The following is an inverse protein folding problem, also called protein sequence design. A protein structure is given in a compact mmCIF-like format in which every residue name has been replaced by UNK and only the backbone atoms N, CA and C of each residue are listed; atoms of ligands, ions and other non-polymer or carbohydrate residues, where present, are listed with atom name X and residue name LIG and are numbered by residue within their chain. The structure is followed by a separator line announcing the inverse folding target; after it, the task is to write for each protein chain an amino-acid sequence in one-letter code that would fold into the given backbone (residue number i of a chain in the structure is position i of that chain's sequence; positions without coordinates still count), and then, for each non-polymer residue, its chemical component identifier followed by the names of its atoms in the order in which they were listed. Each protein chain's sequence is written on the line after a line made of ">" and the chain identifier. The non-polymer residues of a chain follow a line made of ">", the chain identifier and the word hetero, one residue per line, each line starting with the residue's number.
data_IF_371092445098
#
_entry.id   IF_371092445098
#
_cell.length_a   1.000
_cell.length_b   1.000
_cell.length_c   1.000
_cell.angle_alpha   90.00
_cell.angle_beta   90.00
_cell.angle_gamma   90.00
#
_symmetry.space_group_name_H-M   'P 1'
#
loop_
_entity.id
_entity.type
_entity.pdbx_description
1 polymer ?
#
# COMPACT_ATOMS: atom_id res chain seq x y z
N UNK A 1 4.77 -8.22 38.84
CA UNK A 1 4.23 -9.63 37.91
C UNK A 1 2.81 -9.82 38.50
N UNK A 2 1.87 -9.64 38.13
CA UNK A 2 0.27 -9.74 38.90
C UNK A 2 0.21 -11.57 38.88
N UNK A 3 -1.26 -11.58 39.71
CA UNK A 3 -1.57 -13.14 40.04
C UNK A 3 -2.28 -13.23 38.48
N UNK A 4 -2.18 -14.25 38.34
CA UNK A 4 -3.00 -14.95 37.07
C UNK A 4 -4.61 -14.46 37.67
N UNK A 5 -5.27 -14.38 36.38
CA UNK A 5 -6.92 -13.48 36.61
C UNK A 5 -7.51 -15.03 36.10
N UNK A 6 -7.29 -16.11 36.69
CA UNK A 6 -8.18 -17.11 36.64
C UNK A 6 -9.28 -17.91 37.42
N UNK A 7 -9.40 -16.64 38.29
CA UNK A 7 -10.36 -17.22 39.18
C UNK A 7 -11.50 -16.43 39.31
N UNK A 8 -11.78 -15.68 38.06
CA UNK A 8 -12.84 -14.66 37.82
C UNK A 8 -13.50 -15.11 36.68
N UNK A 9 -15.19 -15.36 36.92
CA UNK A 9 -16.09 -15.35 35.74
C UNK A 9 -15.78 -15.49 34.42
N UNK A 10 -15.35 -14.61 34.14
CA UNK A 10 -15.27 -14.48 32.86
C UNK A 10 -14.15 -14.88 32.26
N UNK A 11 -13.44 -15.80 32.96
CA UNK A 11 -12.30 -16.51 32.74
C UNK A 11 -12.57 -17.53 31.45
N UNK A 12 -13.87 -18.10 32.00
CA UNK A 12 -14.76 -18.72 31.00
C UNK A 12 -14.38 -18.84 29.82
N UNK A 13 -14.70 -17.36 29.08
CA UNK A 13 -14.36 -17.17 28.16
C UNK A 13 -12.94 -17.52 26.69
N UNK A 14 -11.77 -17.83 28.03
CA UNK A 14 -10.65 -18.55 27.68
C UNK A 14 -10.64 -20.08 27.27
N UNK A 15 -11.71 -20.82 28.13
CA UNK A 15 -12.01 -22.01 28.08
C UNK A 15 -12.81 -22.75 26.64
N UNK A 16 -13.75 -21.35 26.50
CA UNK A 16 -14.48 -21.52 25.25
C UNK A 16 -14.15 -21.22 24.19
N UNK A 17 -12.96 -20.46 23.99
CA UNK A 17 -12.36 -20.31 23.05
C UNK A 17 -11.30 -21.27 22.68
N UNK A 18 -10.50 -21.34 23.44
CA UNK A 18 -9.97 -23.01 23.72
C UNK A 18 -10.51 -24.56 23.20
N UNK A 19 -11.89 -24.63 23.29
CA UNK A 19 -12.48 -25.50 22.99
C UNK A 19 -12.89 -24.89 21.38
N UNK A 20 -13.35 -23.71 21.17
CA UNK A 20 -14.46 -23.56 19.64
C UNK A 20 -13.02 -23.65 18.63
N UNK A 21 -12.06 -23.55 18.87
CA UNK A 21 -10.47 -23.73 18.02
C UNK A 21 -9.38 -24.95 17.83
N UNK A 22 -10.16 -25.62 18.87
CA UNK A 22 -8.91 -26.25 19.45
C UNK A 22 -7.96 -26.44 19.24
N UNK A 23 -7.34 -25.35 20.22
CA UNK A 23 -5.97 -24.95 20.61
C UNK A 23 -6.21 -24.37 22.13
N UNK A 24 -5.19 -24.95 23.07
CA UNK A 24 -4.42 -24.14 24.11
C UNK A 24 -4.64 -22.77 24.65
N UNK A 25 -5.62 -21.90 24.52
CA UNK A 25 -5.54 -20.55 24.75
C UNK A 25 -4.71 -20.00 25.86
N UNK A 26 -5.26 -20.85 27.12
CA UNK A 26 -4.41 -20.61 28.47
C UNK A 26 -3.48 -20.60 28.79
N UNK A 27 -2.48 -21.12 28.22
CA UNK A 27 -1.13 -21.61 27.66
C UNK A 27 -1.01 -20.30 27.15
N UNK A 28 -1.70 -19.61 26.01
CA UNK A 28 -1.00 -18.21 25.23
C UNK A 28 -1.35 -17.21 26.28
N UNK A 29 -1.85 -17.15 27.16
CA UNK A 29 -2.81 -16.00 27.82
C UNK A 29 -1.59 -16.01 29.77
N UNK A 30 -1.00 -16.92 29.64
CA UNK A 30 -0.51 -17.60 31.21
C UNK A 30 1.18 -18.01 31.17
N UNK A 31 1.23 -18.60 30.04
CA UNK A 31 2.64 -19.46 30.29
C UNK A 31 3.39 -19.43 28.88
N UNK A 32 2.87 -18.51 27.72
CA UNK A 32 3.39 -18.85 26.54
C UNK A 32 4.61 -17.81 26.69
N UNK A 33 5.93 -17.66 26.16
CA UNK A 33 6.88 -17.02 25.87
C UNK A 33 6.84 -16.24 25.48
N UNK A 34 7.71 -14.91 25.35
CA UNK A 34 7.40 -13.59 24.27
C UNK A 34 7.68 -13.92 23.27
N UNK A 35 8.48 -15.21 22.74
CA UNK A 35 8.81 -15.65 21.39
C UNK A 35 7.60 -15.94 20.52
N UNK A 36 6.87 -17.11 21.57
CA UNK A 36 6.13 -17.61 20.99
C UNK A 36 4.87 -16.25 20.78
N UNK A 37 4.62 -15.34 21.28
CA UNK A 37 3.51 -14.14 21.33
C UNK A 37 4.04 -13.09 20.68
N UNK A 38 5.02 -13.27 19.75
CA UNK A 38 5.19 -12.37 18.51
C UNK A 38 4.91 -13.17 17.11
N UNK A 39 4.20 -14.20 17.20
CA UNK A 39 3.92 -15.07 16.18
C UNK A 39 2.16 -14.55 15.91
N UNK A 40 2.19 -13.87 14.78
CA UNK A 40 0.89 -13.16 14.25
C UNK A 40 -0.05 -14.35 14.55
N UNK A 41 0.01 -15.51 14.40
CA UNK A 41 -1.20 -16.66 14.23
C UNK A 41 -1.35 -16.70 16.09
N UNK A 42 -0.93 -16.09 16.99
CA UNK A 42 -1.04 -16.78 18.39
C UNK A 42 -1.55 -15.21 19.26
N UNK A 43 -0.86 -14.25 18.40
CA UNK A 43 -0.94 -12.85 19.19
C UNK A 43 -2.36 -12.29 18.80
N UNK A 44 -3.06 -12.62 17.34
CA UNK A 44 -4.43 -12.61 17.23
C UNK A 44 -5.55 -13.34 18.21
N UNK A 45 -5.25 -14.42 18.15
CA UNK A 45 -6.12 -15.08 19.26
C UNK A 45 -6.17 -14.61 21.15
N UNK A 46 -4.78 -14.66 21.44
CA UNK A 46 -4.54 -13.89 22.59
C UNK A 46 -4.95 -12.32 22.83
N UNK A 47 -4.73 -11.79 22.02
CA UNK A 47 -5.50 -10.50 22.23
C UNK A 47 -7.06 -10.56 21.71
N UNK A 48 -7.51 -10.66 21.00
CA UNK A 48 -8.97 -11.33 21.05
C UNK A 48 -9.97 -11.93 22.11
N UNK A 49 -9.51 -12.44 22.88
CA UNK A 49 -9.47 -13.58 23.85
C UNK A 49 -9.49 -12.46 24.78
N UNK A 50 -8.28 -12.05 25.04
CA UNK A 50 -8.55 -11.15 26.32
C UNK A 50 -9.11 -9.78 26.41
N UNK A 51 -9.34 -9.10 25.14
CA UNK A 51 -10.01 -7.95 25.36
C UNK A 51 -11.62 -8.43 25.45
N UNK A 52 -11.99 -9.24 24.98
CA UNK A 52 -13.48 -10.05 25.54
C UNK A 52 -13.88 -10.33 26.86
N UNK A 53 -12.33 -11.11 27.84
CA UNK A 53 -12.63 -11.38 29.13
C UNK A 53 -12.96 -10.45 29.55
N UNK A 54 -11.74 -9.16 29.54
CA UNK A 54 -11.44 -7.77 30.19
C UNK A 54 -13.11 -6.80 29.58
N UNK A 55 -13.80 -7.25 28.85
CA UNK A 55 -15.36 -6.37 28.11
C UNK A 55 -15.94 -7.30 29.58
N UNK A 56 -16.17 -8.16 29.48
CA UNK A 56 -17.02 -9.25 29.84
C UNK A 56 -17.03 -8.95 31.29
N UNK A 57 -15.86 -8.73 32.06
CA UNK A 57 -16.07 -8.66 33.43
C UNK A 57 -15.99 -7.06 34.05
N UNK A 58 -15.70 -5.90 32.86
CA UNK A 58 -15.97 -4.83 32.94
C UNK A 58 -18.26 -4.69 32.84
N UNK A 59 -18.72 -5.10 32.13
CA UNK A 59 -20.20 -5.39 32.05
C UNK A 59 -20.67 -5.96 33.49
N UNK A 60 -19.63 -7.13 33.97
CA UNK A 60 -20.52 -7.49 34.83
C UNK A 60 -20.32 -6.54 36.32
N UNK A 61 -19.54 -5.31 36.06
CA UNK A 61 -19.44 -4.16 37.32
C UNK A 61 -20.86 -3.00 36.33
N UNK A 62 -21.94 -3.79 35.72
CA UNK A 62 -23.23 -3.07 35.50
C UNK A 62 -22.84 -2.00 34.12
N UNK A 63 -21.33 -1.56 33.76
CA UNK A 63 -21.03 -1.01 32.75
C UNK A 63 -21.34 -1.68 31.63
N UNK A 64 -21.93 -0.98 30.30
CA UNK A 64 -22.42 -1.27 29.41
C UNK A 64 -21.43 -0.14 27.83
N UNK A 65 -21.08 -1.06 27.00
CA UNK A 65 -20.42 0.69 25.92
C UNK A 65 -21.39 0.92 25.40
N UNK A 66 -21.34 2.24 25.03
CA UNK A 66 -22.55 2.76 24.44
C UNK A 66 -22.59 2.77 23.01
N UNK A 67 -20.90 2.59 22.47
CA UNK A 67 -20.55 1.97 21.37
C UNK A 67 -19.08 1.43 20.90
N UNK A 68 -19.47 0.39 20.19
CA UNK A 68 -18.04 -0.34 20.00
C UNK A 68 -17.12 0.12 18.82
N UNK A 69 -15.92 0.13 18.71
CA UNK A 69 -15.18 0.99 17.27
C UNK A 69 -13.84 0.04 17.37
N UNK A 70 -13.26 -0.22 16.19
CA UNK A 70 -12.51 -1.34 16.50
C UNK A 70 -11.46 -1.26 14.90
N UNK A 71 -10.22 -1.59 15.18
CA UNK A 71 -9.26 -1.07 13.71
C UNK A 71 -8.46 -2.75 13.92
N UNK A 72 -8.36 -3.25 12.09
CA UNK A 72 -7.63 -4.77 11.95
C UNK A 72 -8.32 -5.47 12.88
N UNK A 73 -7.53 -6.13 13.50
CA UNK A 73 -8.09 -7.35 14.40
C UNK A 73 -9.33 -6.74 15.84
N UNK A 74 -8.72 -5.60 16.01
CA UNK A 74 -10.34 -4.96 17.19
C UNK A 74 -11.22 -4.95 16.27
N UNK A 75 -11.95 -4.77 15.03
CA UNK A 75 -12.53 -4.97 14.51
C UNK A 75 -14.03 -6.00 15.10
N UNK A 76 -13.25 -7.57 14.86
CA UNK A 76 -13.08 -8.45 14.85
C UNK A 76 -14.22 -8.53 16.56
N UNK A 77 -13.12 -7.89 17.44
CA UNK A 77 -13.52 -7.58 19.03
C UNK A 77 -14.92 -6.55 19.12
N UNK A 78 -15.25 -5.67 18.17
CA UNK A 78 -16.23 -4.61 18.18
C UNK A 78 -16.93 -5.14 17.84
N UNK A 79 -17.22 -6.00 16.75
CA UNK A 79 -18.46 -6.53 15.83
C UNK A 79 -19.14 -7.53 17.31
N UNK A 80 -17.74 -8.20 18.31
CA UNK A 80 -18.42 -9.18 18.93
C UNK A 80 -18.93 -8.75 20.00
N UNK A 81 -18.32 -7.40 20.35
CA UNK A 81 -18.86 -6.67 21.83
C UNK A 81 -20.40 -5.84 21.52
N UNK A 82 -20.34 -5.33 20.25
CA UNK A 82 -21.08 -5.26 19.73
C UNK A 82 -22.78 -6.06 19.10
N UNK A 83 -22.71 -7.60 19.43
CA UNK A 83 -23.38 -8.65 19.39
C UNK A 83 -23.77 -8.81 17.83
N UNK A 84 -23.17 -8.04 16.74
CA UNK A 84 -23.07 -8.63 15.47
C UNK A 84 -22.66 -9.97 15.49
N UNK A 85 -21.54 -10.18 15.65
CA UNK A 85 -20.72 -11.61 15.74
C UNK A 85 -20.79 -12.39 17.19
N UNK A 86 -21.17 -13.90 17.28
CA UNK A 86 -20.93 -15.00 18.30
C UNK A 86 -19.32 -14.64 18.73
N UNK A 87 -19.16 -15.25 20.27
CA UNK A 87 -17.51 -15.10 20.50
C UNK A 87 -17.04 -16.14 19.77
N UNK A 88 -17.68 -17.36 20.20
CA UNK A 88 -17.29 -18.64 18.73
C UNK A 88 -17.31 -18.15 17.49
N UNK A 89 -17.76 -18.05 16.83
CA UNK A 89 -17.81 -17.46 15.52
C UNK A 89 -16.65 -16.17 15.53
N UNK A 90 -16.68 -15.57 16.20
CA UNK A 90 -15.44 -14.41 16.15
C UNK A 90 -14.12 -14.91 16.49
N UNK A 91 -13.29 -15.73 17.69
CA UNK A 91 -12.48 -16.43 18.06
C UNK A 91 -12.17 -17.35 16.18
N UNK A 92 -13.29 -18.04 15.72
CA UNK A 92 -12.53 -18.98 14.78
C UNK A 92 -12.41 -18.06 13.40
N UNK A 93 -12.72 -16.67 13.60
CA UNK A 93 -12.51 -15.56 12.05
C UNK A 93 -11.01 -15.49 12.58
N UNK A 94 -10.71 -14.55 13.74
CA UNK A 94 -9.52 -14.26 14.12
C UNK A 94 -8.63 -15.37 13.76
N UNK A 95 -8.50 -16.66 14.63
CA UNK A 95 -8.05 -17.61 14.33
C UNK A 95 -7.75 -17.60 12.60
N UNK A 96 -8.26 -18.13 12.26
CA UNK A 96 -8.44 -18.65 10.06
C UNK A 96 -7.47 -16.96 9.77
N UNK A 97 -7.67 -15.88 9.88
CA UNK A 97 -7.27 -14.57 10.00
C UNK A 97 -5.56 -14.61 10.54
N UNK A 98 -5.30 -14.81 11.14
CA UNK A 98 -3.87 -15.29 12.06
C UNK A 98 -2.82 -16.02 11.35
N UNK A 99 -3.74 -17.56 11.42
CA UNK A 99 -2.82 -18.37 10.73
C UNK A 99 -2.42 -17.97 8.89
N UNK A 100 -3.29 -17.02 8.43
CA UNK A 100 -3.41 -17.08 7.24
C UNK A 100 -2.34 -15.96 7.05
N UNK A 101 -2.12 -15.03 7.93
CA UNK A 101 -1.25 -13.83 8.34
C UNK A 101 -0.03 -14.33 8.44
N UNK A 102 -0.20 -15.22 9.15
CA UNK A 102 1.40 -15.75 9.26
C UNK A 102 2.26 -16.90 8.70
N UNK A 103 0.95 -17.76 8.10
CA UNK A 103 1.81 -18.29 6.59
C UNK A 103 2.27 -17.29 5.63
N UNK A 104 1.48 -16.16 5.33
CA UNK A 104 1.91 -15.02 4.44
C UNK A 104 3.48 -14.55 4.85
N UNK A 105 3.41 -14.47 6.26
CA UNK A 105 4.84 -13.58 6.87
C UNK A 105 5.97 -14.39 6.85
N UNK A 106 5.53 -15.96 6.88
CA UNK A 106 6.71 -16.88 6.56
C UNK A 106 7.36 -17.18 5.36
N UNK A 107 5.97 -17.17 4.30
CA UNK A 107 6.12 -17.38 2.94
C UNK A 107 7.25 -16.25 2.40
N UNK A 108 7.38 -14.91 2.69
CA UNK A 108 7.31 -13.59 2.42
C UNK A 108 8.11 -13.20 4.15
N UNK A 109 9.66 -13.13 4.21
CA UNK A 109 10.05 -12.90 5.25
C UNK A 109 10.42 -11.70 5.02
N UNK A 110 10.35 -10.40 5.45
CA UNK A 110 10.63 -8.72 5.63
C UNK A 110 10.76 -7.32 6.39
N UNK A 111 11.72 -7.07 6.86
CA UNK A 111 10.86 -5.98 7.95
C UNK A 111 11.86 -4.19 8.32
N UNK A 112 11.17 -3.46 8.42
CA UNK A 112 12.28 -2.48 8.85
C UNK A 112 12.15 -3.02 10.36
N UNK A 113 13.65 -2.28 10.92
CA UNK A 113 14.01 -2.52 11.98
C UNK A 113 13.68 -1.17 13.22
N UNK A 114 12.73 -0.85 14.01
CA UNK A 114 12.89 0.36 14.58
C UNK A 114 13.80 -0.17 16.42
N UNK A 115 14.38 0.60 16.37
CA UNK A 115 15.73 -0.15 17.96
C UNK A 115 14.94 0.78 18.76
N UNK A 116 13.85 0.18 19.57
CA UNK A 116 13.25 1.31 20.91
C UNK A 116 13.63 0.57 22.06
N UNK A 117 13.55 1.72 23.32
CA UNK A 117 13.95 1.15 24.87
C UNK A 117 15.58 1.04 24.91
N UNK A 118 16.32 1.48 23.59
CA UNK A 118 17.72 1.62 23.91
C UNK A 118 18.53 2.84 25.24
N UNK A 119 19.09 2.94 25.66
CA UNK A 119 19.59 4.57 26.06
C UNK A 119 20.67 4.81 24.73
N UNK A 120 20.57 6.38 24.56
CA UNK A 120 21.73 6.99 23.53
C UNK A 120 22.89 6.44 23.25
N UNK A 121 23.52 5.89 24.08
CA UNK A 121 24.92 5.15 23.98
C UNK A 121 24.50 4.35 23.20
N UNK A 122 23.67 3.18 23.56
CA UNK A 122 23.61 1.42 22.70
C UNK A 122 22.77 2.05 21.63
N UNK A 123 21.98 3.01 21.25
CA UNK A 123 21.64 3.24 20.08
C UNK A 123 22.69 3.76 18.57
N UNK A 124 23.75 4.24 19.61
CA UNK A 124 24.92 5.07 18.31
C UNK A 124 25.98 3.91 18.62
N UNK A 125 25.98 3.06 19.18
CA UNK A 125 26.49 1.60 19.21
C UNK A 125 26.08 0.64 17.61
N UNK A 126 24.89 0.63 18.45
CA UNK A 126 24.16 0.04 17.62
C UNK A 126 24.13 0.04 15.89
N UNK A 127 23.97 1.75 15.82
CA UNK A 127 24.08 2.14 14.52
C UNK A 127 25.57 1.77 14.09
N UNK A 128 26.22 1.89 14.45
CA UNK A 128 27.54 1.63 14.07
C UNK A 128 28.18 0.39 13.73
N UNK A 129 27.39 -0.93 14.12
CA UNK A 129 27.71 -2.24 13.87
C UNK A 129 26.61 -2.28 12.57
N UNK A 130 25.36 -1.74 12.59
CA UNK A 130 24.47 -1.73 11.45
C UNK A 130 24.81 -1.08 10.36
N UNK A 131 25.30 0.17 9.87
CA UNK A 131 26.17 0.66 8.95
C UNK A 131 26.67 -0.10 7.78
N UNK A 132 28.11 -0.54 8.26
CA UNK A 132 29.03 -1.37 7.55
C UNK A 132 28.51 -2.47 7.10
N UNK A 133 27.63 -2.92 7.78
CA UNK A 133 26.83 -4.33 7.00
C UNK A 133 25.68 -4.30 6.31
N UNK A 134 24.88 -3.22 5.85
CA UNK A 134 23.78 -2.77 5.72
C UNK A 134 24.44 -2.94 4.04
N UNK A 135 22.94 -3.56 3.31
CA UNK A 135 23.10 -3.38 1.71
C UNK A 135 22.61 -2.69 0.74
N UNK A 136 22.17 -1.58 1.50
CA UNK A 136 21.56 -0.01 0.96
C UNK A 136 21.89 0.91 2.21
N UNK A 137 21.87 2.15 1.16
CA UNK A 137 22.15 3.19 2.27
C UNK A 137 21.10 3.69 3.33
N UNK A 138 22.08 3.89 4.74
CA UNK A 138 20.85 4.41 5.77
C UNK A 138 21.05 5.75 5.74
N UNK A 139 19.65 5.88 6.37
CA UNK A 139 19.36 7.25 6.81
C UNK A 139 19.03 7.50 7.92
N UNK A 140 19.95 7.98 8.99
CA UNK A 140 19.39 8.04 10.40
C UNK A 140 18.70 9.28 10.67
N UNK A 141 17.76 9.39 11.37
CA UNK A 141 16.19 9.82 11.67
C UNK A 141 16.29 10.79 13.27
N UNK A 142 16.83 11.69 13.11
CA UNK A 142 16.90 12.14 14.73
C UNK A 142 16.26 13.02 15.08
N UNK A 143 15.60 12.90 16.32
CA UNK A 143 15.10 13.77 16.80
C UNK A 143 15.49 14.33 18.40
N UNK A 144 15.22 15.38 18.33
CA UNK A 144 15.93 16.57 19.74
C UNK A 144 17.33 16.72 19.79
N UNK A 145 17.66 15.69 19.67
CA UNK A 145 19.61 15.30 20.70
C UNK A 145 20.12 15.14 19.57
N UNK A 146 21.04 16.55 19.09
CA UNK A 146 22.20 17.10 18.50
C UNK A 146 23.63 15.88 18.38
N UNK A 147 23.70 15.87 19.61
CA UNK A 147 25.08 14.29 20.19
C UNK A 147 24.35 13.15 18.86
N UNK A 148 23.32 12.41 19.37
CA UNK A 148 22.92 11.51 18.52
C UNK A 148 23.27 11.63 16.90
N UNK A 149 22.86 13.31 16.37
CA UNK A 149 23.47 13.19 15.17
C UNK A 149 24.67 13.11 14.88
N UNK A 150 25.43 14.05 16.00
CA UNK A 150 27.05 13.75 15.16
C UNK A 150 27.57 12.11 15.53
N UNK A 151 27.15 11.58 16.55
CA UNK A 151 26.74 9.76 17.04
C UNK A 151 26.60 9.33 15.37
N UNK A 152 25.76 9.45 14.71
CA UNK A 152 25.22 8.88 13.74
C UNK A 152 26.32 9.36 12.60
N UNK A 153 26.74 10.25 12.10
CA UNK A 153 27.81 10.70 11.37
C UNK A 153 29.37 10.08 11.82
N UNK A 154 29.29 10.01 12.90
CA UNK A 154 30.80 8.78 13.21
C UNK A 154 30.39 7.12 13.27
N UNK A 155 29.02 7.16 13.22
CA UNK A 155 28.74 5.55 12.41
C UNK A 155 28.48 5.69 11.13
N UNK A 156 28.80 6.20 10.05
CA UNK A 156 28.96 6.33 9.03
C UNK A 156 27.90 6.10 7.98
N UNK A 157 26.38 6.95 8.58
CA UNK A 157 25.30 6.90 8.10
C UNK A 157 25.34 7.37 6.64
N UNK A 158 24.92 7.49 5.58
CA UNK A 158 24.74 7.62 4.21
C UNK A 158 23.69 9.19 4.29
N UNK A 159 22.95 9.82 5.20
CA UNK A 159 22.09 10.72 5.49
C UNK A 159 21.46 10.71 6.87
N UNK A 160 21.27 12.24 7.12
CA UNK A 160 20.70 12.40 8.36
C UNK A 160 19.44 13.33 8.14
N UNK A 161 18.38 12.59 8.71
CA UNK A 161 17.51 13.16 8.77
C UNK A 161 17.16 14.22 9.65
N UNK A 162 16.72 15.27 10.00
CA UNK A 162 16.77 16.50 11.52
C UNK A 162 15.42 17.14 11.22
N UNK A 163 14.82 17.02 12.41
CA UNK A 163 13.62 18.42 12.68
C UNK A 163 13.73 19.60 12.71
N UNK A 164 13.16 20.67 12.57
CA UNK A 164 13.69 21.98 12.95
C UNK A 164 13.06 22.23 13.96
N UNK A 165 11.98 22.14 14.70
CA UNK A 165 10.77 22.15 15.74
C UNK A 165 11.54 21.18 17.17
N UNK A 166 12.18 20.58 16.65
CA UNK A 166 13.21 19.64 17.70
C UNK A 166 14.58 19.45 18.16
N UNK A 167 15.22 20.01 17.15
CA UNK A 167 16.41 20.42 17.80
C UNK A 167 16.37 22.59 17.66
N UNK A 168 16.08 23.08 19.01
CA UNK A 168 15.71 24.56 19.27
C UNK A 168 17.01 25.27 18.99
N UNK A 169 18.25 24.75 19.00
CA UNK A 169 19.15 25.75 19.53
C UNK A 169 20.01 25.81 17.72
N UNK A 170 20.52 27.40 17.62
CA UNK A 170 21.05 26.92 16.20
C UNK A 170 22.52 26.67 15.79
N UNK A 171 23.04 26.88 17.09
CA UNK A 171 24.34 26.37 17.48
C UNK A 171 24.50 24.97 17.49
N UNK A 172 23.51 24.27 17.93
CA UNK A 172 23.38 22.66 17.51
C UNK A 172 23.09 22.01 16.02
N UNK A 173 22.08 23.14 15.44
CA UNK A 173 22.34 22.56 14.23
C UNK A 173 22.90 22.92 12.86
N UNK A 174 23.79 24.22 13.81
CA UNK A 174 25.07 24.98 12.68
C UNK A 174 26.22 23.64 12.84
N UNK A 175 26.41 23.10 14.07
CA UNK A 175 27.78 22.27 14.37
C UNK A 175 27.51 20.75 13.41
N UNK A 176 26.10 20.13 13.70
CA UNK A 176 25.72 19.17 13.08
C UNK A 176 25.82 19.53 11.55
N UNK A 177 25.61 20.73 11.06
CA UNK A 177 25.92 20.89 9.59
C UNK A 177 27.27 21.08 9.05
N UNK A 178 28.13 21.57 9.64
CA UNK A 178 29.23 21.75 8.99
C UNK A 178 29.98 20.19 9.27
N UNK A 179 29.45 19.26 10.49
CA UNK A 179 29.95 17.74 10.50
C UNK A 179 29.73 17.06 9.49
N UNK A 180 28.54 17.15 8.62
CA UNK A 180 27.95 16.37 7.39
C UNK A 180 28.30 16.69 6.63
N UNK A 181 28.72 18.37 6.90
CA UNK A 181 29.88 18.62 5.32
C UNK A 181 31.35 18.62 5.45
N UNK A 182 31.64 18.40 6.29
CA UNK A 182 33.38 18.27 6.66
C UNK A 182 33.32 16.10 6.00
N UNK A 183 32.67 15.65 6.53
CA UNK A 183 32.19 13.92 5.87
C UNK A 183 31.36 14.05 4.70
N UNK A 184 30.90 14.83 3.88
CA UNK A 184 30.36 15.12 2.74
C UNK A 184 28.95 13.83 2.82
N UNK A 185 28.11 14.01 4.00
CA UNK A 185 27.08 13.87 4.17
C UNK A 185 25.83 14.61 4.03
N UNK A 186 24.76 13.72 3.22
CA UNK A 186 23.84 15.10 2.81
C UNK A 186 22.50 14.70 4.66
N UNK A 187 21.75 15.83 4.37
CA UNK A 187 20.79 16.15 5.54
C UNK A 187 19.57 16.48 4.53
N UNK A 188 18.21 15.68 5.09
CA UNK A 188 17.29 16.11 5.22
C UNK A 188 16.59 16.82 6.04
N UNK A 189 15.89 17.68 5.63
CA UNK A 189 15.45 18.78 6.50
C UNK A 189 13.79 18.26 6.24
N UNK A 190 13.49 18.33 8.17
CA UNK A 190 11.58 17.46 7.65
C UNK A 190 10.67 18.02 8.98
N UNK A 191 10.59 18.90 7.74
CA UNK A 191 9.13 19.89 8.84
C UNK A 191 7.98 19.00 8.90
N UNK A 192 7.30 19.20 9.23
CA UNK A 192 5.80 18.22 9.47
C UNK A 192 4.89 19.14 10.64
N UNK A 193 3.51 19.40 9.60
CA UNK A 193 2.58 19.66 10.18
C UNK A 193 2.50 19.86 11.69
N UNK A 194 2.27 18.81 12.65
CA UNK A 194 2.43 18.56 13.72
C UNK A 194 3.70 18.92 14.75
N UNK A 195 4.16 19.41 13.99
CA UNK A 195 5.46 19.44 14.89
C UNK A 195 6.04 21.15 14.34
N UNK A 196 5.34 22.18 14.19
CA UNK A 196 5.66 23.39 13.42
C UNK A 196 6.29 23.82 14.28
N UNK A 197 7.21 25.24 14.15
CA UNK A 197 7.69 25.87 14.85
C UNK A 197 6.51 27.22 15.64
N UNK A 198 6.87 27.09 17.00
CA UNK A 198 5.94 28.06 17.69
C UNK A 198 5.14 29.75 17.08
N UNK A 199 6.57 30.28 17.15
CA UNK A 199 6.66 31.39 16.40
C UNK A 199 6.26 31.49 15.38
N UNK A 200 6.47 30.66 14.05
CA UNK A 200 5.44 30.52 12.88
C UNK A 200 4.26 30.27 12.89
N UNK A 201 3.83 29.02 13.32
CA UNK A 201 2.41 28.56 13.82
C UNK A 201 1.65 29.73 14.69
N UNK A 202 2.06 30.72 15.75
CA UNK A 202 1.12 31.74 16.38
C UNK A 202 1.11 33.16 15.30
N UNK A 203 1.51 33.19 14.27
CA UNK A 203 2.11 34.58 13.42
C UNK A 203 1.24 33.73 11.93
N UNK A 204 0.83 32.76 12.07
CA UNK A 204 0.74 32.29 10.50
C UNK A 204 -0.37 31.07 9.88
N UNK A 205 -0.54 30.34 11.52
CA UNK A 205 -1.48 29.08 11.70
C UNK A 205 -0.98 28.33 11.10
N UNK A 206 -1.40 27.00 10.77
CA UNK A 206 -1.10 25.90 10.17
C UNK A 206 -1.46 25.63 8.74
N UNK A 207 -0.44 26.61 7.79
CA UNK A 207 -1.00 27.18 6.48
C UNK A 207 0.18 26.56 5.56
N UNK A 208 -0.04 26.52 4.20
CA UNK A 208 1.56 26.22 3.37
C UNK A 208 2.44 27.32 3.42
N UNK A 209 2.27 28.24 3.55
CA UNK A 209 2.91 29.70 4.46
C UNK A 209 3.77 28.99 5.27
N UNK A 210 3.49 28.48 6.22
CA UNK A 210 3.78 28.26 7.64
C UNK A 210 5.07 27.17 7.67
N UNK A 211 4.76 25.95 6.59
CA UNK A 211 5.27 25.32 6.55
C UNK A 211 6.93 25.45 5.66
N UNK A 212 6.33 26.30 4.46
CA UNK A 212 7.63 26.33 3.34
C UNK A 212 8.28 27.71 4.54
N UNK A 213 7.89 28.41 5.15
CA UNK A 213 8.46 29.58 5.69
C UNK A 213 9.49 28.66 7.30
N UNK A 214 8.76 27.65 7.83
CA UNK A 214 9.87 27.21 8.62
C UNK A 214 10.55 26.36 7.96
N UNK A 215 10.87 25.66 6.72
CA UNK A 215 11.50 25.18 6.34
C UNK A 215 13.05 26.09 5.31
N UNK A 216 12.82 27.34 5.34
CA UNK A 216 13.20 28.74 4.79
C UNK A 216 14.23 28.59 5.93
N UNK A 217 13.69 28.82 7.12
CA UNK A 217 14.30 29.51 8.78
C UNK A 217 15.29 28.58 8.73
N UNK A 218 15.30 27.05 8.57
CA UNK A 218 15.99 26.39 8.33
C UNK A 218 17.26 26.12 7.85
N UNK A 219 16.73 25.93 6.37
CA UNK A 219 18.14 26.35 5.01
C UNK A 219 19.32 27.89 5.42
N UNK A 220 18.54 28.70 6.35
CA UNK A 220 19.28 29.94 6.86
C UNK A 220 20.39 29.44 7.33
N UNK A 221 20.06 28.29 8.69
CA UNK A 221 20.92 28.00 9.13
C UNK A 221 22.30 27.47 9.09
N UNK A 222 22.10 26.44 7.63
CA UNK A 222 22.63 25.42 7.06
C UNK A 222 23.76 26.04 5.88
N UNK A 223 22.75 27.33 5.45
CA UNK A 223 23.37 28.39 4.62
C UNK A 223 24.47 29.32 5.69
N UNK A 224 24.45 29.60 6.70
CA UNK A 224 25.61 30.53 7.31
C UNK A 224 26.60 29.84 7.79
N UNK A 225 26.84 28.49 7.75
CA UNK A 225 27.58 27.78 7.81
C UNK A 225 28.15 26.78 6.75
N UNK A 226 27.78 27.65 5.11
CA UNK A 226 27.80 27.16 3.76
C UNK A 226 27.58 25.92 3.53
N UNK A 227 26.64 25.29 4.52
CA UNK A 227 26.12 23.52 3.99
C UNK A 227 24.88 23.67 2.98
N UNK A 228 25.15 23.48 1.55
CA UNK A 228 23.74 23.03 0.25
C UNK A 228 23.61 21.94 0.54
N UNK A 229 24.36 20.31 0.59
CA UNK A 229 23.83 19.17 0.55
C UNK A 229 22.79 18.97 1.01
N UNK A 230 21.52 19.19 0.88
CA UNK A 230 20.11 19.32 1.62
C UNK A 230 19.29 18.92 0.70
N UNK A 231 18.38 17.73 1.03
CA UNK A 231 16.66 17.56 0.57
C UNK A 231 15.61 17.83 1.71
N UNK A 232 14.26 18.25 0.72
CA UNK A 232 13.29 18.85 2.04
C UNK A 232 12.10 18.18 1.86
N UNK A 233 11.25 17.90 3.19
CA UNK A 233 10.19 17.63 3.05
C UNK A 233 9.26 18.64 4.17
N UNK A 234 8.23 18.52 3.73
CA UNK A 234 6.61 19.58 4.18
C UNK A 234 5.80 18.88 4.51
N UNK A 235 6.03 17.61 4.99
CA UNK A 235 5.04 16.69 5.19
C UNK A 235 3.61 17.05 6.16
N UNK A 236 2.02 16.99 5.77
CA UNK A 236 0.71 17.11 6.52
C UNK A 236 0.32 16.15 6.29
N UNK A 237 -0.86 15.63 7.45
CA UNK A 237 -1.78 14.62 7.37
C UNK A 237 -3.01 15.01 6.80
N UNK A 238 -3.24 16.34 6.58
CA UNK A 238 -4.36 16.75 5.26
C UNK A 238 -3.79 17.04 3.98
N UNK A 239 -4.38 16.17 3.21
CA UNK A 239 -3.76 15.99 1.59
C UNK A 239 -3.58 17.45 0.84
N UNK A 240 -4.36 18.16 1.10
CA UNK A 240 -4.57 19.73 0.46
C UNK A 240 -3.76 20.78 1.07
N UNK A 241 -3.38 20.43 2.07
CA UNK A 241 -2.54 21.30 2.70
C UNK A 241 -1.08 21.24 2.76
N UNK A 242 -0.92 19.57 2.34
CA UNK A 242 0.11 18.74 2.00
C UNK A 242 0.72 19.12 0.32
N UNK A 243 -0.62 19.11 -0.57
CA UNK A 243 -0.24 19.43 -2.23
C UNK A 243 0.35 20.83 -2.27
N UNK A 244 -0.44 21.88 -1.66
CA UNK A 244 0.23 23.18 -1.84
C UNK A 244 1.17 23.65 -1.19
N UNK A 245 1.37 22.93 0.22
CA UNK A 245 2.75 23.08 0.51
C UNK A 245 4.14 22.48 0.07
N UNK A 246 3.79 21.80 -0.80
CA UNK A 246 4.95 21.36 -1.66
C UNK A 246 5.10 22.12 -3.05
N UNK A 247 3.72 22.26 -3.78
CA UNK A 247 3.68 23.76 -4.57
C UNK A 247 4.34 24.70 -4.16
N UNK A 248 4.22 25.72 -3.29
CA UNK A 248 4.82 26.30 -3.13
C UNK A 248 6.03 26.55 -2.54
N UNK A 249 6.56 25.08 -1.88
CA UNK A 249 7.93 24.63 -2.03
C UNK A 249 8.77 24.63 -3.23
N UNK A 250 8.44 24.21 -3.99
CA UNK A 250 8.86 23.35 -5.15
C UNK A 250 9.13 25.19 -6.19
N UNK A 251 8.30 26.03 -5.71
CA UNK A 251 8.77 27.44 -6.66
C UNK A 251 9.51 28.27 -5.46
N UNK A 252 9.96 28.10 -4.72
CA UNK A 252 10.78 28.36 -3.43
C UNK A 252 11.80 27.83 -3.49
N UNK A 253 11.88 26.92 -3.81
CA UNK A 253 14.06 26.39 -3.46
C UNK A 253 14.29 25.45 -4.50
N UNK A 254 15.21 24.92 -4.65
CA UNK A 254 15.74 24.41 -6.17
C UNK A 254 16.20 23.10 -5.16
N UNK A 255 16.06 22.80 -3.70
CA UNK A 255 16.57 21.74 -3.56
C UNK A 255 15.49 20.60 -3.74
N UNK A 256 15.73 19.40 -3.64
CA UNK A 256 15.34 17.86 -4.00
C UNK A 256 14.25 18.09 -2.99
N UNK A 257 13.31 17.36 -3.39
CA UNK A 257 12.03 17.25 -2.41
C UNK A 257 11.74 15.46 -2.13
N UNK A 258 11.81 15.43 -0.98
CA UNK A 258 10.74 14.25 -0.01
C UNK A 258 9.95 13.96 -0.13
N UNK A 259 8.98 13.68 -1.00
CA UNK A 259 7.19 13.76 -0.73
C UNK A 259 6.88 12.60 0.37
N UNK A 260 5.73 13.13 0.92
CA UNK A 260 5.00 11.98 1.59
C UNK A 260 3.74 12.41 2.75
N UNK A 261 2.63 12.10 2.42
CA UNK A 261 1.89 12.41 3.48
C UNK A 261 2.02 11.85 4.94
N UNK A 262 2.30 12.52 5.86
CA UNK A 262 2.15 11.82 7.54
C UNK A 262 1.20 11.50 8.09
N UNK A 263 1.30 10.50 8.55
CA UNK A 263 0.15 9.79 8.93
C UNK A 263 -1.33 9.26 8.32
N UNK A 264 -0.74 8.59 7.61
CA UNK A 264 -2.18 8.52 6.22
C UNK A 264 -2.59 7.62 7.00
N UNK A 265 -2.63 6.68 7.69
CA UNK A 265 -3.42 5.97 8.42
C UNK A 265 -3.29 4.19 7.66
N UNK A 266 -3.73 3.33 8.18
CA UNK A 266 -3.94 1.52 7.69
C UNK A 266 -4.62 1.87 6.59
N UNK A 267 -4.11 0.50 5.56
CA UNK A 267 -4.63 0.14 4.59
C UNK A 267 -6.30 0.07 4.78
N UNK A 268 -7.30 -0.21 3.77
CA UNK A 268 -7.17 1.11 2.20
C UNK A 268 -6.74 2.49 2.41
N UNK A 269 -7.71 3.32 3.42
CA UNK A 269 -7.18 4.48 3.67
C UNK A 269 -6.40 5.29 3.45
N UNK A 270 -5.46 4.62 3.96
CA UNK A 270 -4.30 5.19 4.03
C UNK A 270 -3.04 4.88 2.80
N UNK A 271 -3.44 4.19 2.09
CA UNK A 271 -3.11 3.81 0.68
C UNK A 271 -3.82 4.97 -0.46
N UNK A 272 -5.21 5.45 -0.02
CA UNK A 272 -6.02 6.20 -0.78
C UNK A 272 -5.57 7.58 -0.76
N UNK A 273 -5.51 7.80 0.45
CA UNK A 273 -4.96 9.63 1.23
C UNK A 273 -3.59 9.72 0.42
N UNK A 274 -2.85 8.80 0.86
CA UNK A 274 -1.13 8.80 0.62
C UNK A 274 -0.72 9.06 -1.03
N UNK A 275 -1.68 8.11 -1.59
CA UNK A 275 -1.25 8.30 -3.13
C UNK A 275 -2.21 9.45 -3.43
N UNK A 276 -3.67 9.92 -3.28
CA UNK A 276 -4.33 11.03 -3.65
C UNK A 276 -2.79 12.60 -3.69
N UNK A 277 -2.40 12.42 -2.35
CA UNK A 277 -1.31 13.58 -2.48
C UNK A 277 -0.25 13.45 -2.76
N UNK A 278 0.32 12.21 -2.87
CA UNK A 278 1.99 12.11 -3.49
C UNK A 278 1.97 11.96 -5.34
N UNK A 279 0.52 11.02 -5.80
CA UNK A 279 0.03 10.84 -7.30
C UNK A 279 0.21 12.61 -8.17
N UNK A 280 -0.59 13.63 -7.62
CA UNK A 280 -0.64 14.81 -7.47
C UNK A 280 0.62 15.26 -7.95
N UNK A 281 1.36 15.65 -6.91
CA UNK A 281 2.54 16.10 -7.06
C UNK A 281 3.43 15.30 -8.34
N UNK A 282 3.83 14.05 -8.37
CA UNK A 282 4.23 13.61 -8.97
C UNK A 282 3.73 13.57 -10.67
N UNK A 283 2.78 13.73 -11.17
CA UNK A 283 1.95 14.07 -12.11
C UNK A 283 2.15 15.79 -12.80
N UNK A 284 3.16 16.73 -11.66
CA UNK A 284 3.48 17.73 -11.99
C UNK A 284 4.68 18.14 -12.07
N UNK A 285 5.37 16.89 -12.12
CA UNK A 285 6.74 17.15 -12.11
C UNK A 285 7.45 17.37 -10.83
N UNK A 286 6.86 17.48 -9.40
CA UNK A 286 6.76 17.53 -7.76
C UNK A 286 7.74 16.20 -7.33
N UNK A 287 8.58 16.24 -6.87
CA UNK A 287 9.67 14.95 -6.11
C UNK A 287 10.13 14.41 -6.60
N UNK A 288 11.48 13.82 -5.93
CA UNK A 288 12.56 13.49 -5.95
C UNK A 288 12.75 11.97 -5.53
N UNK A 289 12.50 11.69 -4.31
CA UNK A 289 12.03 11.28 -3.44
C UNK A 289 10.53 10.95 -2.81
N UNK A 290 10.16 9.73 -2.27
CA UNK A 290 8.91 9.42 -1.37
C UNK A 290 8.95 8.77 -0.68
N UNK A 291 7.86 8.40 0.40
CA UNK A 291 7.88 7.61 1.01
C UNK A 291 6.43 7.63 1.44
N UNK A 292 5.76 6.21 1.87
CA UNK A 292 4.39 6.21 2.25
C UNK A 292 4.36 6.37 3.39
N UNK A 293 3.59 6.82 4.64
CA UNK A 293 3.48 6.85 6.04
C UNK A 293 2.52 5.82 6.66
N UNK A 294 2.05 4.78 6.45
CA UNK A 294 1.26 3.59 6.61
C UNK A 294 1.22 3.09 8.07
N UNK A 295 -0.07 2.97 8.79
CA UNK A 295 -0.02 2.22 9.31
C UNK A 295 0.42 0.79 9.11
N UNK A 296 0.93 0.54 8.98
CA UNK A 296 1.28 -1.00 8.20
C UNK A 296 2.71 -1.63 8.46
N UNK A 297 2.64 -2.82 7.74
CA UNK A 297 4.26 -3.20 7.25
C UNK A 297 4.75 -2.55 6.35
N UNK A 298 6.24 -2.32 7.10
CA UNK A 298 7.04 -1.23 6.29
C UNK A 298 7.46 -1.96 4.43
N UNK A 299 7.35 -3.16 4.11
CA UNK A 299 7.01 -3.59 3.34
C UNK A 299 6.13 -3.23 2.12
N UNK A 300 4.75 -3.37 2.69
CA UNK A 300 3.78 -1.97 1.94
C UNK A 300 3.77 -1.15 1.97
N UNK A 301 4.60 -0.17 2.70
CA UNK A 301 4.90 1.10 2.45
C UNK A 301 6.04 1.58 1.16
N UNK A 302 6.91 0.35 0.89
CA UNK A 302 8.08 0.44 0.00
C UNK A 302 7.06 -0.15 -1.35
N UNK A 303 6.24 -1.32 -1.12
CA UNK A 303 5.30 -1.72 -2.46
C UNK A 303 4.78 -0.84 -2.81
N UNK A 304 3.84 -0.30 -1.99
CA UNK A 304 2.66 0.95 -2.76
C UNK A 304 3.68 2.12 -3.36
N UNK A 305 4.91 2.51 -3.07
CA UNK A 305 5.22 3.33 -3.16
C UNK A 305 5.91 3.38 -4.08
N UNK A 306 6.77 1.47 -5.03
CA UNK A 306 6.92 1.24 -5.74
C UNK A 306 6.24 1.17 -7.03
N UNK A 307 5.26 0.77 -6.71
CA UNK A 307 3.84 0.27 -7.55
C UNK A 307 3.06 1.87 -8.25
N UNK A 308 3.33 2.32 -7.62
CA UNK A 308 2.73 4.01 -8.18
C UNK A 308 3.66 4.43 -9.02
N UNK A 309 4.86 4.48 -8.85
CA UNK A 309 6.09 5.21 -9.29
C UNK A 309 5.91 4.23 -10.99
N UNK A 310 5.76 2.74 -11.05
CA UNK A 310 5.05 1.87 -11.65
C UNK A 310 4.03 2.31 -12.72
N UNK A 311 3.04 2.13 -12.05
CA UNK A 311 1.54 2.77 -12.88
C UNK A 311 1.69 4.86 -13.34
N UNK A 312 2.34 5.61 -12.75
CA UNK A 312 2.73 6.81 -12.98
C UNK A 312 4.10 6.67 -14.56
N UNK A 313 4.42 5.60 -14.91
CA UNK A 313 5.03 5.24 -15.85
C UNK A 313 6.57 5.87 -15.24
N UNK A 314 7.19 6.26 -14.07
CA UNK A 314 8.19 7.01 -13.64
C UNK A 314 8.76 5.83 -13.25
N UNK A 315 8.79 4.72 -13.52
CA UNK A 315 10.06 3.67 -13.38
C UNK A 315 9.22 2.71 -13.77
N UNK A 316 10.61 1.47 -14.64
CA UNK A 316 10.45 -0.07 -15.12
C UNK A 316 9.27 -0.50 -14.27
N UNK A 317 8.51 -1.30 -14.86
CA UNK A 317 7.40 -2.55 -14.21
C UNK A 317 8.28 -3.47 -13.95
N UNK A 318 8.57 -4.04 -12.80
CA UNK A 318 9.47 -5.04 -12.02
C UNK A 318 8.71 -6.82 -12.50
N UNK A 319 7.04 -6.02 -12.73
CA UNK A 319 6.09 -7.80 -12.75
C UNK A 319 5.47 -7.26 -13.50
N UNK A 320 3.80 -8.28 -13.69
CA UNK A 320 2.90 -7.91 -14.57
C UNK A 320 1.92 -6.53 -13.78
N UNK A 321 1.53 -5.84 -14.82
CA UNK A 321 0.60 -4.82 -14.78
C UNK A 321 -0.66 -5.37 -15.24
N UNK A 322 -1.35 -5.80 -14.20
CA UNK A 322 -2.97 -6.60 -14.61
C UNK A 322 -4.00 -5.47 -14.94
N UNK A 323 -4.92 -5.16 -16.51
CA UNK A 323 -5.50 -4.60 -16.23
C UNK A 323 -6.74 -5.33 -16.59
N UNK A 324 -8.14 -4.90 -15.83
CA UNK A 324 -9.20 -5.60 -16.11
C UNK A 324 -10.15 -4.60 -16.70
N UNK A 325 -11.00 -5.49 -17.13
CA UNK A 325 -12.92 -4.63 -17.33
C UNK A 325 -13.02 -4.94 -15.62
N UNK A 326 -13.92 -3.47 -15.62
CA UNK A 326 -14.85 -3.78 -13.99
C UNK A 326 -16.17 -4.57 -14.32
N UNK A 327 -16.13 -5.55 -15.82
CA UNK A 327 -17.24 -6.15 -15.93
C UNK A 327 -18.65 -5.46 -16.64
N UNK A 328 -19.51 -6.17 -17.09
CA UNK A 328 -20.74 -5.04 -17.68
C UNK A 328 -21.58 -6.20 -18.30
N UNK A 329 -22.95 -5.78 -18.78
CA UNK A 329 -24.08 -6.44 -19.18
C UNK A 329 -23.34 -7.47 -20.72
N UNK A 330 -22.22 -7.08 -21.02
CA UNK A 330 -22.00 -7.78 -21.80
C UNK A 330 -21.08 -9.33 -21.51
N UNK A 331 -20.69 -9.25 -20.52
CA UNK A 331 -19.47 -10.31 -19.68
C UNK A 331 -20.21 -11.50 -19.87
N UNK A 332 -18.95 -12.23 -20.37
CA UNK A 332 -19.60 -13.65 -20.84
C UNK A 332 -18.61 -14.80 -19.32
N UNK A 333 -18.14 -14.19 -19.01
CA UNK A 333 -17.44 -15.17 -17.91
C UNK A 333 -17.34 -14.45 -16.57
N UNK A 334 -16.89 -14.64 -15.66
CA UNK A 334 -16.52 -14.20 -14.07
C UNK A 334 -15.03 -13.28 -14.26
N UNK A 335 -14.84 -12.39 -15.18
CA UNK A 335 -13.94 -11.61 -14.76
C UNK A 335 -13.45 -11.21 -13.50
N UNK A 336 -13.98 -11.00 -12.64
CA UNK A 336 -13.33 -10.52 -11.22
C UNK A 336 -12.25 -12.21 -10.85
N UNK A 337 -13.24 -13.20 -10.94
CA UNK A 337 -12.63 -14.40 -11.06
C UNK A 337 -11.24 -14.86 -11.45
N UNK A 338 -11.54 -14.97 -12.87
CA UNK A 338 -9.97 -14.86 -13.83
C UNK A 338 -8.63 -13.72 -13.60
N UNK A 339 -9.39 -12.58 -13.51
CA UNK A 339 -8.41 -11.64 -13.29
C UNK A 339 -7.78 -11.75 -11.47
N UNK A 340 -8.35 -12.01 -10.83
CA UNK A 340 -7.89 -13.02 -9.61
C UNK A 340 -7.36 -14.29 -9.54
N UNK A 341 -7.22 -15.40 -10.33
CA UNK A 341 -6.73 -16.06 -10.91
C UNK A 341 -5.40 -16.16 -11.45
N UNK A 342 -5.30 -14.38 -12.68
CA UNK A 342 -4.12 -14.64 -13.51
C UNK A 342 -3.24 -13.45 -12.28
N UNK A 343 -3.75 -12.38 -11.41
CA UNK A 343 -2.55 -11.88 -10.81
C UNK A 343 -1.77 -12.29 -9.71
N UNK A 344 -2.58 -14.19 -9.07
CA UNK A 344 -2.52 -14.92 -8.37
C UNK A 344 -1.26 -15.90 -9.03
N UNK A 345 -1.44 -16.09 -10.43
CA UNK A 345 -0.43 -16.79 -11.38
C UNK A 345 0.84 -15.91 -12.01
N UNK A 346 0.62 -14.72 -11.44
CA UNK A 346 1.33 -13.90 -12.03
C UNK A 346 2.81 -13.73 -10.85
N UNK A 347 2.08 -13.83 -9.66
CA UNK A 347 2.54 -12.82 -8.42
C UNK A 347 4.17 -13.25 -8.42
N UNK A 348 4.93 -13.98 -8.90
CA UNK A 348 6.17 -14.46 -8.35
C UNK A 348 7.03 -14.63 -9.65
N UNK A 349 6.49 -14.26 -10.60
CA UNK A 349 7.08 -14.42 -12.32
C UNK A 349 8.10 -13.44 -12.66
N UNK A 350 7.68 -11.92 -12.36
CA UNK A 350 8.86 -11.10 -12.06
C UNK A 350 8.50 -10.18 -14.18
N UNK A 351 7.80 -10.25 -14.85
CA UNK A 351 7.71 -10.47 -15.88
C UNK A 351 7.02 -8.77 -16.28
N UNK A 352 7.67 -8.47 -16.70
CA UNK A 352 7.55 -6.83 -16.85
C UNK A 352 6.66 -6.21 -17.66
N UNK A 353 5.71 -6.78 -18.39
CA UNK A 353 4.19 -6.67 -19.60
C UNK A 353 3.24 -6.41 -18.71
N UNK A 354 2.34 -5.25 -19.06
CA UNK A 354 0.81 -5.54 -19.32
C UNK A 354 0.08 -6.38 -19.38
N UNK A 355 -0.76 -7.22 -18.63
CA UNK A 355 -1.74 -8.06 -19.57
C UNK A 355 -2.86 -7.49 -19.07
N UNK A 356 -3.85 -7.74 -20.14
CA UNK A 356 -5.42 -7.43 -19.91
C UNK A 356 -6.46 -8.67 -19.66
N UNK A 357 -6.75 -9.18 -18.67
CA UNK A 357 -8.74 -9.48 -18.90
C UNK A 357 -9.56 -9.01 -18.84
N UNK A 358 -10.32 -9.00 -20.20
CA UNK A 358 -11.50 -8.88 -20.57
C UNK A 358 -12.69 -9.27 -20.85
N UNK A 359 -13.40 -9.31 -20.18
CA UNK A 359 -14.58 -10.00 -20.16
C UNK A 359 -15.80 -10.35 -21.39
N UNK A 360 -15.31 -9.66 -22.87
CA UNK A 360 -16.40 -9.52 -23.92
C UNK A 360 -15.68 -9.32 -24.59
N UNK A 361 -15.77 -10.54 -26.15
CA UNK A 361 -14.58 -10.39 -27.30
C UNK A 361 -15.11 -9.29 -28.19
N UNK A 362 -15.93 -8.45 -27.78
CA UNK A 362 -16.50 -7.57 -28.64
C UNK A 362 -16.06 -5.93 -28.40
N UNK A 363 -15.79 -5.82 -27.32
CA UNK A 363 -14.80 -4.45 -27.18
C UNK A 363 -13.78 -4.77 -26.45
N UNK A 364 -13.50 -5.95 -25.85
CA UNK A 364 -12.48 -6.31 -25.46
C UNK A 364 -10.87 -6.21 -26.08
N UNK A 365 -10.87 -6.62 -26.55
CA UNK A 365 -9.40 -6.63 -28.02
C UNK A 365 -9.25 -4.90 -28.27
N UNK A 366 -10.59 -4.26 -28.51
CA UNK A 366 -10.32 -3.09 -28.92
C UNK A 366 -9.81 -1.98 -27.50
N UNK A 367 -10.82 -2.25 -26.84
CA UNK A 367 -10.47 -1.30 -25.32
C UNK A 367 -8.99 -2.08 -24.31
N UNK A 368 -8.45 -3.26 -25.13
CA UNK A 368 -7.36 -3.44 -24.43
C UNK A 368 -5.86 -3.39 -25.17
N UNK A 369 -5.98 -2.74 -26.35
CA UNK A 369 -4.94 -2.32 -27.47
C UNK A 369 -3.44 -1.75 -26.96
N UNK A 370 -3.78 -0.81 -25.63
CA UNK A 370 -2.50 -0.73 -25.40
C UNK A 370 -1.79 -1.72 -24.31
N UNK A 371 -1.88 -3.14 -24.22
CA UNK A 371 -1.59 -3.92 -23.35
C UNK A 371 -0.90 -4.75 -24.73
N UNK A 372 0.56 -5.28 -23.84
CA UNK A 372 1.30 -6.04 -24.47
C UNK A 372 0.49 -7.38 -24.90
N UNK A 373 -0.08 -8.16 -23.80
CA UNK A 373 -0.87 -9.40 -23.79
C UNK A 373 -2.33 -9.41 -23.41
N UNK A 374 -3.24 -9.69 -23.74
CA UNK A 374 -4.24 -10.09 -23.36
C UNK A 374 -5.12 -10.96 -23.90
N UNK A 375 -6.25 -10.95 -22.88
CA UNK A 375 -7.30 -12.59 -23.26
C UNK A 375 -8.41 -11.57 -22.79
N UNK A 376 -9.52 -11.82 -23.92
CA UNK A 376 -11.08 -11.54 -24.04
C UNK A 376 -11.80 -12.72 -24.06
N UNK A 377 -13.19 -12.89 -23.11
CA UNK A 377 -13.83 -13.98 -23.35
C UNK A 377 -14.93 -14.00 -24.19
N UNK A 378 -15.42 -14.96 -25.10
CA UNK A 378 -16.29 -15.38 -26.21
C UNK A 378 -16.60 -16.56 -25.66
N UNK A 379 -17.95 -16.73 -25.73
CA UNK A 379 -18.46 -17.97 -26.42
C UNK A 379 -18.08 -19.64 -25.71
N UNK A 380 -18.04 -18.89 -24.41
CA UNK A 380 -16.72 -20.68 -23.43
C UNK A 380 -15.74 -20.35 -24.16
N UNK A 381 -15.02 -19.06 -24.80
CA UNK A 381 -13.49 -19.23 -25.36
C UNK A 381 -12.65 -18.04 -24.73
N UNK A 382 -11.66 -18.32 -24.79
CA UNK A 382 -10.65 -17.22 -24.45
C UNK A 382 -9.69 -16.71 -25.36
N UNK A 383 -9.77 -15.64 -26.37
CA UNK A 383 -9.12 -15.25 -27.49
C UNK A 383 -8.10 -14.52 -26.87
N UNK A 384 -7.19 -15.03 -27.05
CA UNK A 384 -5.71 -14.24 -26.37
C UNK A 384 -4.97 -13.76 -27.88
N UNK A 385 -4.33 -11.98 -27.31
CA UNK A 385 -3.94 -11.55 -28.21
C UNK A 385 -2.77 -10.86 -27.88
N UNK A 386 -2.22 -10.10 -28.61
CA UNK A 386 -0.90 -9.16 -28.72
C UNK A 386 -0.84 -8.14 -29.26
N UNK A 387 -0.75 -7.05 -28.49
CA UNK A 387 -1.17 -5.35 -29.18
C UNK A 387 -2.55 -5.57 -30.09
N UNK A 388 -3.33 -6.08 -29.18
CA UNK A 388 -4.82 -6.23 -29.73
C UNK A 388 -4.91 -6.76 -31.13
N UNK A 389 -3.89 -7.98 -31.54
CA UNK A 389 -4.25 -9.06 -32.67
C UNK A 389 -4.17 -10.21 -32.10
N UNK A 390 -5.15 -11.00 -32.59
CA UNK A 390 -5.47 -12.35 -31.74
C UNK A 390 -4.55 -13.20 -32.23
N UNK A 391 -3.76 -13.89 -31.89
CA UNK A 391 -2.63 -15.00 -31.90
C UNK A 391 -3.28 -16.41 -31.48
N UNK A 392 -4.07 -16.94 -30.65
CA UNK A 392 -4.62 -17.89 -30.07
C UNK A 392 -6.09 -18.08 -29.88
N UNK A 393 -6.70 -18.57 -29.59
CA UNK A 393 -8.11 -18.94 -29.04
C UNK A 393 -7.87 -20.21 -28.32
N UNK A 394 -8.37 -20.61 -26.88
CA UNK A 394 -8.57 -21.44 -25.69
C UNK A 394 -9.57 -21.63 -25.24
N UNK A 395 -10.19 -23.01 -24.70
CA UNK A 395 -11.10 -23.10 -23.71
C UNK A 395 -10.91 -22.37 -22.65
N UNK A 396 -11.91 -21.44 -21.87
CA UNK A 396 -12.65 -20.87 -20.99
C UNK A 396 -11.20 -21.19 -19.88
N UNK A 397 -11.52 -22.86 -19.33
CA UNK A 397 -10.74 -23.45 -17.96
C UNK A 397 -9.37 -23.15 -18.34
N UNK A 398 -8.95 -23.01 -19.65
CA UNK A 398 -7.23 -23.02 -19.80
C UNK A 398 -6.86 -21.34 -19.69
N UNK A 399 -7.40 -20.07 -19.43
CA UNK A 399 -7.33 -18.82 -19.77
C UNK A 399 -6.35 -18.38 -19.31
N UNK A 400 -6.34 -18.25 -18.16
CA UNK A 400 -4.75 -17.92 -16.78
C UNK A 400 -3.90 -18.89 -17.59
N UNK A 401 -3.91 -20.00 -17.98
CA UNK A 401 -2.62 -20.82 -18.00
C UNK A 401 -2.19 -20.48 -19.57
N UNK A 402 -3.01 -20.00 -20.34
CA UNK A 402 -2.65 -19.32 -21.93
C UNK A 402 -1.53 -18.14 -21.36
N UNK A 403 -2.58 -17.02 -20.57
CA UNK A 403 -2.17 -15.75 -20.48
C UNK A 403 -0.56 -15.82 -19.67
N UNK A 404 -0.30 -16.78 -18.71
CA UNK A 404 1.00 -16.88 -18.26
C UNK A 404 1.99 -17.52 -18.90
N UNK A 405 1.66 -18.86 -19.71
CA UNK A 405 2.44 -19.02 -21.06
C UNK A 405 2.95 -18.54 -21.85
N UNK A 406 2.19 -17.50 -22.44
CA UNK A 406 2.15 -16.77 -23.62
C UNK A 406 3.43 -15.39 -23.02
N UNK A 407 2.64 -14.84 -21.85
CA UNK A 407 3.78 -13.50 -20.95
C UNK A 407 5.25 -14.10 -20.71
N UNK A 408 5.30 -15.50 -20.69
CA UNK A 408 6.38 -16.22 -20.42
C UNK A 408 7.39 -15.45 -22.26
N UNK A 409 6.93 -16.37 -23.03
CA UNK A 409 7.51 -16.43 -24.38
C UNK A 409 7.47 -15.24 -24.59
N UNK A 410 6.70 -14.18 -24.30
CA UNK A 410 6.52 -12.92 -24.86
C UNK A 410 7.63 -11.76 -24.56
N UNK A 411 8.29 -12.19 -22.88
CA UNK A 411 9.32 -11.87 -22.58
C UNK A 411 10.47 -12.24 -22.94
N UNK A 412 10.67 -13.52 -23.41
CA UNK A 412 11.88 -14.06 -23.79
C UNK A 412 12.09 -14.00 -25.34
N UNK A 413 10.63 -13.98 -26.36
CA UNK A 413 11.16 -14.04 -27.42
C UNK A 413 10.62 -12.49 -27.75
N UNK A 414 9.77 -11.87 -27.74
CA UNK A 414 9.87 -10.65 -27.77
C UNK A 414 8.21 -10.35 -28.90
N UNK A 415 8.05 -9.50 -28.77
CA UNK A 415 6.71 -8.86 -29.70
C UNK A 415 6.24 -10.04 -31.32
N UNK A 416 7.52 -9.48 -31.84
CA UNK A 416 7.38 -9.73 -33.34
C UNK A 416 7.19 -11.31 -33.51
N UNK A 417 8.26 -12.43 -33.12
CA UNK A 417 8.45 -13.13 -32.56
C UNK A 417 6.87 -13.69 -32.73
N UNK A 418 6.39 -13.87 -31.66
CA UNK A 418 5.39 -14.37 -30.72
C UNK A 418 3.64 -13.82 -31.74
N UNK A 419 3.83 -12.41 -32.50
CA UNK A 419 3.05 -12.23 -33.19
C UNK A 419 2.80 -13.51 -34.88
N UNK A 420 4.80 -13.35 -35.41
CA UNK A 420 4.77 -14.85 -36.15
C UNK A 420 4.23 -15.87 -35.97
N UNK A 421 4.02 -16.30 -34.60
CA UNK A 421 3.88 -17.68 -34.37
C UNK A 421 2.29 -17.85 -34.08
N UNK A 422 1.43 -16.80 -34.56
CA UNK A 422 0.15 -16.71 -34.10
C UNK A 422 -0.53 -18.39 -34.74
N UNK A 423 -1.59 -18.68 -34.28
CA UNK A 423 -2.11 -19.79 -35.18
C UNK A 423 -3.22 -19.91 -35.94
N UNK A 424 -2.97 -20.45 -36.97
CA UNK A 424 -3.38 -19.91 -38.06
C UNK A 424 -4.53 -20.34 -37.95
N UNK A 425 -5.69 -19.28 -38.30
CA UNK A 425 -7.28 -19.16 -38.57
C UNK A 425 -7.35 -18.25 -36.77
N UNK A 426 -6.92 -18.29 -35.63
CA UNK A 426 -7.41 -17.73 -34.56
C UNK A 426 -8.03 -16.12 -34.91
N UNK A 427 -7.52 -15.64 -35.69
CA UNK A 427 -8.14 -14.43 -36.28
C UNK A 427 -9.75 -14.24 -36.62
N UNK A 428 -9.95 -15.52 -37.30
CA UNK A 428 -11.31 -16.03 -38.31
C UNK A 428 -12.05 -16.35 -37.10
N UNK A 429 -11.76 -17.19 -36.40
CA UNK A 429 -12.24 -17.42 -35.16
C UNK A 429 -12.65 -17.08 -33.96
N UNK A 430 -12.30 -15.88 -33.50
CA UNK A 430 -12.40 -15.05 -32.96
C UNK A 430 -13.54 -13.65 -33.66
N UNK A 431 -12.98 -13.59 -34.77
CA UNK A 431 -14.52 -12.89 -35.60
C UNK A 431 -15.79 -13.32 -35.58
N UNK A 432 -15.82 -14.45 -35.79
CA UNK A 432 -16.76 -15.40 -35.85
C UNK A 432 -17.39 -15.65 -34.60
N UNK A 433 -16.92 -15.36 -33.58
CA UNK A 433 -17.14 -15.93 -32.09
C UNK A 433 -18.04 -14.17 -31.83
N UNK A 434 -17.81 -13.09 -32.02
CA UNK A 434 -17.73 -11.92 -32.17
C UNK A 434 -18.96 -11.59 -32.95
N UNK A 435 -19.18 -11.64 -33.87
CA UNK A 435 -20.46 -12.11 -35.17
C UNK A 435 -21.32 -12.81 -34.42
N UNK A 436 -20.80 -13.95 -33.85
CA UNK A 436 -22.44 -14.70 -33.66
C UNK A 436 -22.54 -13.73 -32.11
N UNK A 437 -22.10 -13.45 -31.04
CA UNK A 437 -22.49 -12.79 -30.15
C UNK A 437 -23.11 -11.33 -30.13
N UNK A 438 -23.11 -10.53 -31.00
CA UNK A 438 -23.27 -9.87 -31.58
C UNK A 438 -24.79 -9.89 -32.22
N UNK A 439 -24.76 -11.09 -33.33
CA UNK A 439 -26.01 -11.56 -33.33
C UNK A 439 -27.37 -11.82 -32.36
N UNK A 440 -26.53 -13.07 -30.88
CA UNK A 440 -27.51 -13.65 -30.33
C UNK A 440 -27.85 -12.07 -28.91
N UNK A 441 -27.43 -11.01 -29.02
CA UNK A 441 -27.74 -9.90 -28.47
C UNK A 441 -29.01 -8.85 -28.90
N UNK A 442 -29.29 -9.35 -29.78
CA UNK A 442 -30.67 -9.05 -30.67
C UNK A 442 -30.48 -7.54 -30.96
N UNK A 443 -31.57 -7.40 -31.93
CA UNK A 443 -31.49 -5.58 -32.32
C UNK A 443 -31.96 -4.95 -31.12
N UNK A 444 -31.56 -3.64 -30.96
CA UNK A 444 -31.69 -2.36 -30.60
C UNK A 444 -32.71 -2.91 -29.32
N UNK A 445 -32.55 -3.15 -27.88
CA UNK A 445 -32.97 -3.41 -27.09
C UNK A 445 -33.97 -2.14 -26.72
N UNK A 446 -34.27 -0.91 -26.82
CA UNK A 446 -35.15 0.24 -26.72
C UNK A 446 -35.90 0.14 -27.79
N UNK A 447 -35.93 -0.20 -29.08
CA UNK A 447 -36.68 -0.45 -30.36
C UNK A 447 -36.59 0.96 -30.82
N UNK A 448 -35.41 2.17 -30.85
CA UNK A 448 -35.49 3.17 -31.39
C UNK A 448 -35.76 3.30 -32.71
N UNK A 449 -35.47 2.06 -33.45
CA UNK A 449 -35.76 2.55 -34.75
C UNK A 449 -36.96 2.12 -34.90
N UNK A 450 -38.12 1.15 -34.12
CA UNK A 450 -39.62 1.08 -34.17
C UNK A 450 -40.16 2.64 -33.44
N UNK A 451 -39.15 3.52 -32.75
CA UNK A 451 -39.87 4.81 -31.83
C UNK A 451 -39.28 6.21 -33.26
N UNK A 452 -38.13 5.77 -34.06
CA UNK A 452 -38.12 7.19 -34.61
C UNK A 452 -38.74 6.73 -35.99
N UNK A 453 -39.63 5.20 -36.36
CA UNK A 453 -40.66 5.33 -37.11
C UNK A 453 -42.10 5.72 -37.19
N UNK A 454 -42.05 5.57 -35.57
CA UNK A 454 -43.26 6.29 -34.75
C UNK A 454 -43.46 7.70 -35.23
N UNK A 455 -42.34 8.38 -34.91
CA UNK A 455 -42.04 9.99 -34.46
C UNK A 455 -42.30 10.78 -36.10
N UNK A 456 -41.83 9.61 -37.38
CA UNK A 456 -41.76 9.77 -38.70
C UNK A 456 -43.22 9.86 -39.02
N UNK A 457 -43.86 8.66 -38.37
CA UNK A 457 -45.29 8.57 -38.79
C UNK A 457 -46.57 9.97 -38.73
N UNK A 458 -45.64 10.31 -37.32
CA UNK A 458 -46.16 11.34 -36.93
C UNK A 458 -46.39 12.67 -37.48
N UNK A 459 -45.09 12.44 -38.07
CA UNK A 459 -45.07 13.81 -38.80
C UNK A 459 -45.06 13.94 -40.35
N UNK A 460 -46.12 12.36 -40.55
CA UNK A 460 -46.17 12.58 -42.49
C UNK A 460 -47.64 12.52 -42.46
N UNK A 461 -48.19 12.99 -40.99
CA UNK A 461 -49.87 13.19 -40.54
C UNK A 461 -49.88 14.64 -40.52
#
# INVERSE_FOLDING_TARGET
>A
MGTPWTDHSSWSLVDEASEAIGRDVAHLLLDAEASELTSTANAQVATYVLSLVVLDAVRQTGIEPMACAGHSLGEYTALTAAGALSFATGVRLVRARGDAMQAAADARPGAMAAVIGLDDDAAAEGLARIVPRSPVPLVADVHFQHRLALAALEAGVACLRLNPGNIRKPEHIKEVAAEAGDRGVPIRIGVNAGSLDPDIEARLGLTPEALVASAERELAYFAEVGFDDVKISVKASDVRLMVESYRLLADTVDAPLHLGVTEAGPPPTGLLKATAGIATLLLEGIGDTLRYSLTADPVEEARAGRQLLEVLGLRERSNVDLIACPSCGRAEIDVIKVAADALAAFAERQLPVQVAVMGCVVNGPGEARSADLGIAAGRRRGHLFIRGQVVRVVPEDEMVAALVEEAEKLVEEGVEARLAAADAGAAAEAEADRAALLADQGDDANASEARVELIRSHRSA
#
